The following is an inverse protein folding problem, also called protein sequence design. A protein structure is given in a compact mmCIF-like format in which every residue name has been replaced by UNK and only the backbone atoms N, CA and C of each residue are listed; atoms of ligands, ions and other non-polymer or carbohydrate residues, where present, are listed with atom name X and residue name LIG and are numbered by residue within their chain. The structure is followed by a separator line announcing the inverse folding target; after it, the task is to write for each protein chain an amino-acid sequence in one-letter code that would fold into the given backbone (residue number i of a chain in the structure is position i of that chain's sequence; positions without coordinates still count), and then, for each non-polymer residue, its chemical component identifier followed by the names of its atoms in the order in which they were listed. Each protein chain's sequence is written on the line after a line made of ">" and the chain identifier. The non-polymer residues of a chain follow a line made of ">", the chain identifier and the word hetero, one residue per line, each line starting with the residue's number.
data_IF_083353589290
#
_entry.id   IF_083353589290
#
_cell.length_a   1.000
_cell.length_b   1.000
_cell.length_c   1.000
_cell.angle_alpha   90.00
_cell.angle_beta   90.00
_cell.angle_gamma   90.00
#
_symmetry.space_group_name_H-M   'P 1'
#
loop_
_entity.id
_entity.type
_entity.pdbx_description
1 polymer ?
#
# COMPACT_ATOMS: atom_id res chain seq x y z
N UNK A 1 4.31 -17.03 35.43
CA UNK A 1 4.08 -16.50 36.56
C UNK A 1 5.67 -16.05 36.82
N UNK A 2 6.27 -17.15 37.63
CA UNK A 2 7.53 -17.27 38.49
C UNK A 2 8.98 -16.96 38.24
N UNK A 3 8.75 -16.87 36.92
CA UNK A 3 9.85 -16.44 35.61
C UNK A 3 9.93 -14.51 35.85
N UNK A 4 8.55 -14.24 35.77
CA UNK A 4 8.19 -12.54 35.70
C UNK A 4 8.63 -12.32 37.28
N UNK A 5 8.86 -12.62 38.40
CA UNK A 5 9.15 -12.45 39.39
C UNK A 5 10.71 -12.81 39.52
N UNK A 6 11.87 -12.92 38.53
CA UNK A 6 13.14 -13.08 38.99
C UNK A 6 13.73 -12.15 37.92
N UNK A 7 13.10 -11.19 36.55
CA UNK A 7 13.62 -10.38 36.15
C UNK A 7 13.55 -9.25 36.79
N UNK A 8 13.39 -8.83 37.98
CA UNK A 8 13.05 -7.45 38.42
C UNK A 8 14.42 -7.24 39.54
N UNK A 9 14.98 -8.02 40.15
CA UNK A 9 16.18 -8.12 41.00
C UNK A 9 17.64 -8.42 40.48
N UNK A 10 18.14 -7.04 40.60
CA UNK A 10 19.87 -7.33 40.15
C UNK A 10 20.53 -8.10 41.15
N UNK A 11 20.40 -8.78 42.63
CA UNK A 11 21.06 -9.16 43.24
C UNK A 11 21.02 -11.10 43.35
N UNK A 12 20.19 -11.24 42.15
CA UNK A 12 19.88 -12.64 42.78
C UNK A 12 20.92 -13.75 42.10
N UNK A 13 21.49 -14.61 43.40
CA UNK A 13 22.11 -15.42 43.17
C UNK A 13 22.17 -16.78 42.27
N UNK A 14 22.99 -16.26 40.64
CA UNK A 14 22.56 -17.33 39.92
C UNK A 14 22.36 -18.80 40.02
N UNK A 15 22.98 -19.20 40.70
CA UNK A 15 23.10 -21.00 41.82
C UNK A 15 21.03 -20.93 42.40
N UNK A 16 20.90 -19.66 43.00
CA UNK A 16 19.18 -19.74 43.91
C UNK A 16 18.48 -19.91 42.42
N UNK A 17 18.36 -18.79 41.48
CA UNK A 17 17.77 -18.91 40.43
C UNK A 17 17.63 -19.73 39.74
N UNK A 18 19.21 -20.48 39.16
CA UNK A 18 18.74 -22.51 38.29
C UNK A 18 18.04 -23.03 39.02
N UNK A 19 18.08 -23.49 40.63
CA UNK A 19 17.62 -24.00 41.30
C UNK A 19 15.71 -23.98 41.26
N UNK A 20 15.57 -23.10 41.81
CA UNK A 20 14.33 -22.45 41.84
C UNK A 20 13.44 -22.40 40.33
N UNK A 21 14.52 -21.94 39.00
CA UNK A 21 13.61 -22.51 38.27
C UNK A 21 13.22 -24.29 37.33
N UNK A 22 14.45 -24.51 37.83
CA UNK A 22 14.69 -26.38 38.34
C UNK A 22 13.35 -27.13 38.85
N UNK A 23 13.35 -26.57 39.93
CA UNK A 23 12.19 -26.97 40.65
C UNK A 23 10.82 -26.93 39.83
N UNK A 24 10.16 -25.60 39.48
CA UNK A 24 9.00 -25.62 38.73
C UNK A 24 9.02 -25.95 37.45
N UNK A 25 10.41 -26.32 36.91
CA UNK A 25 10.02 -26.90 35.64
C UNK A 25 9.56 -28.64 35.08
N UNK A 26 8.91 -28.77 34.00
CA UNK A 26 9.28 -30.15 33.57
C UNK A 26 10.46 -31.14 33.21
N UNK A 27 10.12 -32.03 33.30
CA UNK A 27 11.64 -33.11 33.59
C UNK A 27 12.55 -32.44 32.03
N UNK A 28 11.61 -32.81 30.91
CA UNK A 28 12.07 -31.90 29.56
C UNK A 28 13.01 -30.53 29.27
N UNK A 29 11.86 -29.70 30.34
CA UNK A 29 12.58 -28.43 30.43
C UNK A 29 13.89 -28.11 31.33
N UNK A 30 13.90 -29.26 32.11
CA UNK A 30 15.12 -29.44 33.34
C UNK A 30 16.49 -29.82 32.63
N UNK A 31 15.99 -30.71 31.75
CA UNK A 31 17.17 -31.19 30.80
C UNK A 31 17.54 -30.31 29.36
N UNK A 32 16.93 -29.62 29.41
CA UNK A 32 16.95 -28.18 28.04
C UNK A 32 18.41 -26.87 28.87
N UNK A 33 17.63 -26.95 29.94
CA UNK A 33 18.47 -26.26 31.17
C UNK A 33 19.80 -26.44 31.75
N UNK A 34 19.65 -27.72 32.30
CA UNK A 34 20.73 -28.39 32.05
C UNK A 34 22.01 -28.63 30.76
N UNK A 35 21.29 -28.58 29.92
CA UNK A 35 22.46 -28.90 28.84
C UNK A 35 22.53 -27.28 28.17
N UNK A 36 22.03 -26.35 28.58
CA UNK A 36 22.48 -25.00 27.89
C UNK A 36 23.50 -24.62 29.49
N UNK A 37 23.75 -25.12 30.31
CA UNK A 37 24.21 -24.67 31.36
C UNK A 37 25.52 -25.04 31.29
N UNK A 38 25.26 -26.61 30.68
CA UNK A 38 26.80 -26.81 30.38
C UNK A 38 27.65 -26.49 29.16
N UNK A 39 26.83 -25.33 27.81
CA UNK A 39 27.48 -24.78 26.91
C UNK A 39 27.92 -23.64 27.22
N UNK A 40 27.47 -22.70 28.37
CA UNK A 40 27.70 -21.29 28.33
C UNK A 40 29.25 -21.62 28.98
N UNK A 41 30.53 -21.08 28.15
CA UNK A 41 31.77 -20.72 28.94
C UNK A 41 31.80 -19.78 30.01
N UNK A 42 32.24 -20.41 31.15
CA UNK A 42 32.94 -19.94 32.20
C UNK A 42 32.89 -18.04 32.24
N UNK A 43 32.83 -17.59 31.05
CA UNK A 43 33.28 -15.92 30.79
C UNK A 43 32.39 -15.12 30.80
N UNK A 44 31.68 -15.66 30.16
CA UNK A 44 29.98 -15.00 29.49
C UNK A 44 28.91 -14.96 30.73
N UNK A 45 28.78 -13.80 31.08
CA UNK A 45 27.68 -13.18 32.10
C UNK A 45 26.23 -14.36 31.72
N UNK A 46 25.41 -14.85 32.42
CA UNK A 46 24.08 -15.41 32.36
C UNK A 46 23.25 -14.29 32.14
N UNK A 47 23.11 -14.60 31.14
CA UNK A 47 21.90 -13.66 30.71
C UNK A 47 20.51 -14.40 30.87
N UNK A 48 19.34 -13.75 31.81
CA UNK A 48 18.08 -14.60 32.43
C UNK A 48 17.17 -14.41 31.17
N UNK A 49 17.11 -13.83 30.42
CA UNK A 49 16.04 -13.55 29.19
C UNK A 49 16.50 -14.77 27.98
N UNK A 50 17.67 -14.85 27.91
CA UNK A 50 17.78 -15.96 27.03
C UNK A 50 17.09 -17.61 27.53
N UNK A 51 17.19 -17.65 29.16
CA UNK A 51 16.96 -18.90 29.38
C UNK A 51 15.43 -18.81 29.70
N UNK A 52 14.70 -17.74 29.58
CA UNK A 52 12.95 -17.53 30.12
C UNK A 52 12.78 -17.95 28.46
N UNK A 53 13.49 -17.16 26.92
CA UNK A 53 13.04 -17.25 25.96
C UNK A 53 13.41 -18.97 25.17
N UNK A 54 14.14 -19.33 25.90
CA UNK A 54 14.78 -20.79 25.47
C UNK A 54 13.30 -21.68 26.36
N UNK A 55 13.43 -21.37 27.39
CA UNK A 55 11.82 -21.84 28.01
C UNK A 55 10.68 -22.05 27.40
N UNK A 56 10.33 -20.97 27.10
CA UNK A 56 9.50 -20.82 26.09
C UNK A 56 9.20 -21.27 24.75
N UNK A 57 10.21 -21.00 23.91
CA UNK A 57 10.27 -21.76 22.79
C UNK A 57 10.57 -23.49 22.40
N UNK A 58 10.91 -23.93 23.50
CA UNK A 58 10.69 -25.52 24.15
C UNK A 58 9.74 -25.87 24.53
N UNK A 59 8.44 -24.79 25.36
CA UNK A 59 6.99 -24.75 25.52
C UNK A 59 6.39 -25.02 24.47
N UNK A 60 6.71 -24.07 23.07
CA UNK A 60 6.10 -23.59 22.47
C UNK A 60 6.53 -25.09 21.41
N UNK A 61 6.88 -26.23 22.03
CA UNK A 61 7.42 -27.56 21.06
C UNK A 61 8.24 -27.49 19.80
N UNK A 62 9.58 -26.47 20.14
CA UNK A 62 10.39 -26.46 18.87
C UNK A 62 11.32 -27.21 19.19
N UNK A 63 11.90 -27.79 18.26
CA UNK A 63 13.02 -29.08 18.05
C UNK A 63 14.34 -28.34 19.09
N UNK A 64 14.23 -29.42 19.93
CA UNK A 64 15.61 -29.20 21.30
C UNK A 64 16.76 -28.53 20.38
N UNK A 65 17.24 -29.36 19.88
CA UNK A 65 18.39 -29.59 19.67
C UNK A 65 18.86 -28.49 18.40
N UNK A 66 17.49 -28.26 17.55
CA UNK A 66 18.02 -26.71 17.02
C UNK A 66 18.00 -25.58 17.69
N UNK A 67 16.91 -25.62 18.48
CA UNK A 67 16.92 -24.13 19.29
C UNK A 67 18.17 -23.97 20.22
N UNK A 68 19.08 -24.88 20.27
CA UNK A 68 20.42 -25.21 21.27
C UNK A 68 21.50 -24.80 20.30
N UNK A 69 21.63 -25.13 19.34
CA UNK A 69 22.08 -24.30 18.14
C UNK A 69 22.02 -23.16 17.91
N UNK A 70 20.56 -22.47 17.77
CA UNK A 70 20.52 -20.86 17.72
C UNK A 70 21.11 -20.36 18.62
N UNK A 71 20.62 -20.67 19.79
CA UNK A 71 21.02 -19.69 20.98
C UNK A 71 22.30 -20.48 21.36
N UNK A 72 23.00 -21.18 20.97
CA UNK A 72 24.34 -20.45 21.17
C UNK A 72 25.43 -20.11 19.95
N UNK A 73 24.89 -20.01 18.67
CA UNK A 73 25.02 -19.06 17.47
C UNK A 73 25.33 -17.80 18.14
N UNK A 74 24.08 -17.26 18.60
CA UNK A 74 23.27 -16.16 19.16
C UNK A 74 24.17 -15.50 20.60
N UNK A 75 24.92 -16.20 21.48
CA UNK A 75 25.31 -15.53 22.14
C UNK A 75 26.83 -15.39 21.68
N UNK A 76 27.56 -16.33 20.84
CA UNK A 76 28.73 -15.39 20.12
C UNK A 76 28.47 -14.66 19.33
N UNK A 77 27.57 -13.78 19.05
CA UNK A 77 27.22 -12.60 18.34
C UNK A 77 27.75 -11.71 19.56
N UNK A 78 28.60 -10.35 19.38
CA UNK A 78 28.90 -9.38 19.54
C UNK A 78 27.15 -8.96 20.25
N UNK A 79 26.69 -8.89 20.90
CA UNK A 79 25.17 -7.94 21.48
C UNK A 79 25.90 -6.68 21.75
N UNK A 80 25.45 -5.91 20.87
CA UNK A 80 25.17 -4.42 20.96
C UNK A 80 24.13 -4.64 22.04
N UNK A 81 24.83 -3.71 23.06
CA UNK A 81 23.59 -3.17 24.14
C UNK A 81 22.43 -4.05 24.58
N UNK A 82 22.17 -5.01 25.50
CA UNK A 82 21.31 -5.55 26.16
C UNK A 82 20.25 -6.14 24.76
N UNK A 83 19.71 -7.36 25.15
CA UNK A 83 18.85 -8.04 24.92
C UNK A 83 17.49 -7.15 25.77
N UNK A 84 16.85 -6.20 25.06
CA UNK A 84 15.81 -5.01 25.56
C UNK A 84 15.25 -5.40 26.64
N UNK A 85 14.85 -5.28 27.87
CA UNK A 85 13.40 -5.78 28.31
C UNK A 85 11.67 -5.85 27.56
N UNK A 86 12.12 -5.40 26.83
CA UNK A 86 10.84 -5.47 25.26
C UNK A 86 11.15 -7.00 24.93
N UNK A 87 12.09 -7.18 23.95
CA UNK A 87 12.07 -7.71 23.34
C UNK A 87 12.13 -9.66 24.10
N UNK A 88 12.58 -9.52 25.54
CA UNK A 88 11.98 -10.43 26.81
C UNK A 88 10.57 -10.52 26.63
N UNK A 89 9.42 -9.45 26.64
CA UNK A 89 8.34 -9.35 27.12
C UNK A 89 8.16 -9.61 25.46
N UNK A 90 8.11 -9.57 24.73
CA UNK A 90 7.20 -9.91 23.31
C UNK A 90 7.59 -11.27 22.91
N UNK A 91 9.07 -11.79 23.14
CA UNK A 91 9.24 -13.55 23.91
C UNK A 91 8.12 -14.25 24.37
N UNK A 92 7.81 -13.43 25.69
CA UNK A 92 6.88 -14.01 26.79
C UNK A 92 5.57 -13.78 26.24
N UNK A 93 5.34 -13.10 24.76
CA UNK A 93 3.64 -13.21 24.20
C UNK A 93 3.75 -14.56 23.40
N UNK A 94 4.83 -14.97 23.39
CA UNK A 94 4.91 -16.00 22.15
C UNK A 94 3.83 -17.44 22.84
N UNK A 95 2.86 -17.65 22.17
CA UNK A 95 2.14 -18.89 22.61
C UNK A 95 2.73 -20.13 21.61
N UNK A 96 2.42 -21.03 21.98
CA UNK A 96 2.23 -22.57 21.45
C UNK A 96 1.31 -22.39 20.76
N UNK A 97 0.43 -22.36 20.68
CA UNK A 97 -0.83 -21.73 19.74
C UNK A 97 -0.33 -20.89 18.49
N UNK A 98 0.55 -19.85 18.69
CA UNK A 98 1.03 -19.07 17.55
C UNK A 98 2.46 -19.88 17.09
N UNK A 99 2.73 -20.89 17.62
CA UNK A 99 4.02 -21.66 17.08
C UNK A 99 3.45 -22.94 16.25
N UNK A 100 2.31 -23.02 16.50
CA UNK A 100 1.63 -24.21 16.11
C UNK A 100 1.02 -24.05 14.60
N UNK A 101 0.47 -22.60 14.32
CA UNK A 101 -0.22 -21.87 13.05
C UNK A 101 1.16 -21.84 12.37
N UNK A 102 1.75 -21.20 13.13
CA UNK A 102 3.11 -21.08 11.91
C UNK A 102 3.93 -22.24 11.63
N UNK A 103 4.02 -23.10 12.54
CA UNK A 103 4.50 -24.72 11.90
C UNK A 103 3.69 -25.02 10.33
N UNK A 104 2.68 -24.79 10.23
CA UNK A 104 1.81 -25.11 9.23
C UNK A 104 2.48 -24.90 8.05
N UNK A 105 3.18 -23.42 7.82
CA UNK A 105 4.19 -22.76 6.97
C UNK A 105 5.77 -22.97 7.00
N UNK A 106 6.23 -23.72 8.02
CA UNK A 106 7.69 -23.46 8.64
C UNK A 106 8.01 -24.85 9.07
N UNK A 107 9.34 -24.71 8.76
CA UNK A 107 9.82 -25.95 9.76
C UNK A 107 10.53 -25.23 11.02
N UNK A 108 10.84 -25.95 12.05
CA UNK A 108 11.12 -24.84 13.41
C UNK A 108 12.68 -24.07 13.38
N UNK A 109 13.59 -24.85 12.21
CA UNK A 109 14.68 -24.11 11.66
C UNK A 109 14.70 -23.11 11.12
N UNK A 110 13.70 -22.77 9.89
CA UNK A 110 13.36 -21.91 9.48
C UNK A 110 13.00 -20.25 10.08
N UNK A 111 11.76 -20.88 11.74
CA UNK A 111 10.98 -20.02 12.82
C UNK A 111 12.09 -19.43 13.33
N UNK A 112 12.90 -20.66 13.66
CA UNK A 112 14.24 -20.09 14.68
C UNK A 112 15.04 -18.62 14.25
N UNK A 113 15.60 -19.26 12.97
CA UNK A 113 16.60 -18.44 11.91
C UNK A 113 15.93 -16.88 12.00
N UNK A 114 14.39 -16.90 11.79
CA UNK A 114 13.81 -15.53 11.50
C UNK A 114 13.67 -14.91 13.25
N UNK A 115 13.45 -15.64 14.10
CA UNK A 115 13.28 -15.41 15.25
C UNK A 115 14.64 -14.50 15.83
N UNK A 116 15.94 -15.17 15.61
CA UNK A 116 17.15 -14.79 15.96
C UNK A 116 17.02 -13.45 14.96
N UNK A 117 16.65 -12.94 13.87
CA UNK A 117 16.55 -12.13 12.66
C UNK A 117 15.95 -10.88 12.70
N UNK A 118 14.92 -10.89 13.07
CA UNK A 118 13.72 -9.65 12.88
C UNK A 118 13.72 -9.32 14.26
N UNK A 119 12.97 -7.79 14.06
CA UNK A 119 12.98 -7.10 15.09
C UNK A 119 11.77 -7.82 15.82
N UNK A 120 11.66 -7.99 16.93
CA UNK A 120 9.96 -8.46 17.88
C UNK A 120 8.94 -8.08 17.54
N UNK A 121 8.87 -6.85 17.14
CA UNK A 121 7.81 -5.56 17.15
C UNK A 121 6.98 -6.76 15.90
N UNK A 122 7.66 -6.99 14.66
CA UNK A 122 7.03 -7.60 13.64
C UNK A 122 6.60 -8.97 13.97
N UNK A 123 7.24 -9.51 14.98
CA UNK A 123 6.72 -10.83 15.43
C UNK A 123 5.34 -11.40 16.30
N UNK A 124 5.21 -9.85 17.06
CA UNK A 124 3.98 -9.14 17.86
C UNK A 124 2.82 -9.38 16.64
N UNK A 125 3.09 -8.19 16.00
CA UNK A 125 2.14 -7.91 14.88
C UNK A 125 1.95 -8.94 14.20
N UNK A 126 2.39 -10.16 13.97
CA UNK A 126 2.01 -11.19 12.62
C UNK A 126 1.33 -12.10 13.55
N UNK A 127 1.91 -12.26 14.69
CA UNK A 127 1.51 -13.10 15.59
C UNK A 127 -0.09 -13.16 16.28
N UNK A 128 -0.42 -11.53 16.28
CA UNK A 128 -1.78 -10.72 16.32
C UNK A 128 -2.75 -11.17 15.20
N UNK A 129 -2.22 -10.84 13.34
CA UNK A 129 -2.52 -10.96 12.72
C UNK A 129 -3.13 -12.55 12.38
N UNK A 130 -2.15 -13.76 13.12
CA UNK A 130 -2.41 -14.93 12.57
C UNK A 130 -3.53 -15.22 14.27
N UNK A 131 -3.50 -15.15 14.99
CA UNK A 131 -4.91 -14.99 15.86
C UNK A 131 -5.71 -14.81 15.46
N UNK A 132 -6.37 -13.47 15.26
CA UNK A 132 -7.35 -12.96 13.86
C UNK A 132 -7.92 -14.10 13.59
N UNK A 133 -7.11 -14.35 12.10
CA UNK A 133 -7.30 -15.22 11.15
C UNK A 133 -7.64 -17.12 11.23
N UNK A 134 -6.97 -16.91 12.73
CA UNK A 134 -7.73 -18.39 13.31
C UNK A 134 -8.73 -18.31 13.51
N UNK A 135 -9.45 -17.42 14.40
CA UNK A 135 -10.62 -17.59 14.49
C UNK A 135 -11.36 -17.10 13.36
N UNK A 136 -11.10 -17.05 11.99
CA UNK A 136 -12.03 -16.20 11.02
C UNK A 136 -12.44 -17.55 10.21
N UNK A 137 -13.03 -16.97 9.01
CA UNK A 137 -13.57 -18.52 8.32
C UNK A 137 -12.50 -18.77 7.08
N UNK A 138 -12.93 -20.96 7.41
CA UNK A 138 -11.98 -21.57 6.99
C UNK A 138 -11.38 -21.45 5.31
N UNK A 139 -12.60 -20.13 4.74
CA UNK A 139 -11.99 -19.88 3.05
C UNK A 139 -10.97 -18.66 3.44
N UNK A 140 -10.67 -17.65 4.31
CA UNK A 140 -9.70 -17.03 4.60
C UNK A 140 -8.34 -17.78 4.36
N UNK A 141 -8.24 -18.67 5.20
CA UNK A 141 -7.27 -19.82 5.55
C UNK A 141 -7.30 -20.07 4.46
N UNK A 142 -7.68 -20.50 3.59
CA UNK A 142 -7.36 -21.25 1.79
C UNK A 142 -6.60 -19.96 1.50
N UNK A 143 -6.41 -18.79 1.27
CA UNK A 143 -6.30 -17.76 0.62
C UNK A 143 -4.89 -17.35 0.79
N UNK A 144 -4.09 -18.13 2.26
CA UNK A 144 -2.91 -17.56 2.85
C UNK A 144 -1.96 -19.05 1.92
N UNK A 145 -0.54 -18.34 1.84
CA UNK A 145 0.37 -18.78 1.15
C UNK A 145 0.67 -20.39 2.02
N UNK A 146 0.39 -21.31 1.64
CA UNK A 146 0.69 -22.49 2.06
C UNK A 146 2.30 -22.68 2.46
N UNK A 147 3.22 -22.14 1.49
CA UNK A 147 4.52 -22.36 1.77
C UNK A 147 5.32 -20.61 1.22
N UNK A 148 5.17 -19.50 2.52
CA UNK A 148 5.55 -18.39 2.44
C UNK A 148 7.22 -18.41 1.97
N UNK A 149 7.66 -17.56 1.44
CA UNK A 149 9.38 -17.20 1.09
C UNK A 149 9.84 -16.58 1.69
N UNK A 150 8.85 -15.68 2.71
CA UNK A 150 9.54 -14.46 3.69
C UNK A 150 8.58 -14.35 4.53
N UNK A 151 8.84 -13.64 5.64
CA UNK A 151 8.24 -13.20 7.25
C UNK A 151 6.78 -12.17 6.01
N UNK A 152 7.68 -11.34 5.41
CA UNK A 152 7.13 -9.91 4.76
C UNK A 152 5.88 -10.82 3.90
N UNK A 153 5.78 -11.48 3.27
CA UNK A 153 5.14 -12.18 2.35
C UNK A 153 3.89 -12.87 3.04
N UNK A 154 4.59 -13.73 4.07
CA UNK A 154 3.09 -13.70 4.97
C UNK A 154 1.94 -13.05 5.74
N UNK A 155 2.93 -11.95 6.19
CA UNK A 155 2.53 -10.14 6.89
C UNK A 155 1.31 -9.73 6.10
N UNK A 156 2.42 -9.35 4.65
CA UNK A 156 1.68 -8.88 3.43
C UNK A 156 -0.17 -9.68 3.09
N UNK A 157 0.22 -10.77 3.37
CA UNK A 157 -1.34 -11.75 2.86
C UNK A 157 -2.16 -11.87 3.91
N UNK A 158 -1.68 -11.84 5.47
CA UNK A 158 -2.83 -11.91 6.19
C UNK A 158 -3.12 -10.31 6.50
N UNK A 159 -2.34 -9.29 6.08
CA UNK A 159 -3.00 -7.88 6.20
C UNK A 159 -3.98 -7.69 5.21
N UNK A 160 -3.47 -8.40 3.86
CA UNK A 160 -5.55 -8.71 2.96
C UNK A 160 -6.19 -9.05 3.70
N UNK A 161 -5.90 -9.98 4.04
CA UNK A 161 -6.83 -10.98 4.28
C UNK A 161 -7.77 -10.52 5.54
N UNK A 162 -7.16 -9.67 6.58
CA UNK A 162 -7.70 -8.64 7.06
C UNK A 162 -8.47 -8.12 6.65
N UNK A 163 -8.13 -7.08 6.22
CA UNK A 163 -8.32 -5.90 5.37
C UNK A 163 -10.11 -6.60 4.72
N UNK A 164 -9.72 -7.47 3.96
CA UNK A 164 -10.85 -8.08 2.90
C UNK A 164 -12.51 -8.73 4.40
N UNK A 165 -11.53 -8.48 5.60
CA UNK A 165 -12.58 -9.15 6.68
C UNK A 165 -12.99 -8.49 7.96
N UNK A 166 -12.68 -7.56 7.36
CA UNK A 166 -12.89 -6.07 8.15
C UNK A 166 -13.91 -5.03 7.83
N UNK A 167 -14.26 -5.67 6.15
CA UNK A 167 -15.14 -4.62 5.82
C UNK A 167 -15.83 -5.68 4.20
N UNK A 168 -16.90 -5.35 4.12
CA UNK A 168 -17.70 -5.82 3.10
C UNK A 168 -16.99 -5.65 1.55
N UNK A 169 -17.31 -6.45 0.97
CA UNK A 169 -17.05 -6.25 -0.36
C UNK A 169 -17.97 -5.47 -1.01
N UNK A 170 -17.74 -4.44 -1.92
CA UNK A 170 -18.88 -3.73 -2.48
C UNK A 170 -18.29 -3.58 -3.89
N UNK A 171 -19.29 -3.55 -4.83
CA UNK A 171 -18.79 -2.77 -6.51
C UNK A 171 -18.20 -1.77 -6.47
N UNK A 172 -17.47 -1.47 -7.38
CA UNK A 172 -16.94 -0.36 -7.63
C UNK A 172 -17.42 0.75 -8.42
N UNK A 173 -18.05 1.63 -8.59
CA UNK A 173 -18.22 2.95 -9.62
C UNK A 173 -17.23 3.75 -10.36
N UNK A 174 -16.47 2.30 -11.33
CA UNK A 174 -15.90 3.18 -12.01
C UNK A 174 -16.05 3.57 -13.47
N UNK A 175 -15.70 4.57 -14.19
CA UNK A 175 -15.76 5.28 -15.35
C UNK A 175 -15.76 3.96 -16.75
N UNK A 176 -16.96 4.06 -17.66
CA UNK A 176 -16.91 3.30 -18.29
C UNK A 176 -15.85 3.14 -19.64
N UNK A 177 -15.23 4.20 -19.89
CA UNK A 177 -13.87 4.31 -20.60
C UNK A 177 -12.51 3.78 -20.21
N UNK A 178 -12.87 4.36 -18.19
CA UNK A 178 -11.35 3.45 -17.44
C UNK A 178 -12.18 1.95 -17.29
N UNK A 179 -12.96 1.67 -17.42
CA UNK A 179 -13.29 0.24 -17.63
C UNK A 179 -12.62 -0.34 -18.51
N UNK A 180 -12.53 0.13 -19.86
CA UNK A 180 -12.20 -0.12 -21.03
C UNK A 180 -10.75 -0.41 -21.14
N UNK A 181 -9.90 0.18 -20.04
CA UNK A 181 -8.71 0.40 -20.21
C UNK A 181 -7.95 -1.23 -19.49
N UNK A 182 -8.74 -1.93 -19.18
CA UNK A 182 -8.83 -3.25 -18.36
C UNK A 182 -7.34 -4.31 -19.45
N UNK A 183 -5.98 -4.69 -19.06
CA UNK A 183 -5.45 -4.78 -19.85
C UNK A 183 -4.87 -4.44 -20.95
N UNK A 184 -5.16 -3.10 -21.03
CA UNK A 184 -3.99 -2.15 -21.83
C UNK A 184 -2.71 -2.40 -21.86
N UNK A 185 -2.04 -2.49 -22.59
CA UNK A 185 -0.57 -2.61 -22.68
C UNK A 185 -0.39 -1.61 -23.03
N UNK A 186 0.59 -0.75 -21.83
CA UNK A 186 1.49 0.88 -22.32
C UNK A 186 2.93 0.86 -22.87
N UNK A 187 3.11 -0.60 -22.49
CA UNK A 187 5.10 -0.85 -22.84
C UNK A 187 5.27 -2.13 -22.84
N UNK A 188 6.46 -2.62 -23.78
CA UNK A 188 6.48 -4.35 -23.13
C UNK A 188 6.24 -4.62 -22.05
N UNK A 189 6.18 -4.03 -20.96
CA UNK A 189 6.16 -4.29 -19.50
C UNK A 189 5.66 -3.79 -19.08
N UNK A 190 4.58 -2.93 -19.22
CA UNK A 190 3.47 -2.13 -18.09
C UNK A 190 1.87 -2.50 -18.69
N UNK A 191 1.25 -3.10 -17.70
CA UNK A 191 -0.20 -3.25 -18.86
C UNK A 191 -1.10 -2.64 -17.33
N UNK A 192 -2.05 -2.07 -17.93
CA UNK A 192 -3.21 -1.51 -16.89
C UNK A 192 -3.96 -2.59 -16.39
N UNK A 193 -4.84 -2.62 -15.28
CA UNK A 193 -5.21 -3.44 -14.44
C UNK A 193 -6.44 -2.27 -13.92
N UNK A 194 -7.73 -2.76 -14.06
CA UNK A 194 -8.75 -2.15 -13.59
C UNK A 194 -9.37 -2.79 -12.14
N UNK A 195 -9.65 -2.24 -10.81
CA UNK A 195 -10.21 -3.38 -10.15
C UNK A 195 -11.87 -3.05 -10.36
N UNK A 196 -12.62 -4.02 -10.22
CA UNK A 196 -13.34 -4.69 -9.76
C UNK A 196 -14.37 -4.03 -8.53
N UNK A 197 -13.66 -4.68 -7.60
CA UNK A 197 -14.23 -4.65 -6.29
C UNK A 197 -13.70 -4.34 -5.39
N UNK A 198 -13.98 -3.44 -3.80
CA UNK A 198 -13.40 -3.37 -2.98
C UNK A 198 -11.94 -4.46 -2.38
N UNK A 199 -12.30 -5.20 -2.58
CA UNK A 199 -11.25 -6.30 -2.56
C UNK A 199 -10.09 -6.59 -3.37
N UNK A 200 -10.76 -6.33 -4.86
CA UNK A 200 -9.70 -6.13 -6.03
C UNK A 200 -8.49 -5.01 -5.76
N UNK A 201 -9.04 -3.86 -4.97
CA UNK A 201 -8.30 -2.58 -4.59
C UNK A 201 -7.49 -3.16 -3.24
N UNK A 202 -7.89 -3.50 -2.64
CA UNK A 202 -7.33 -4.37 -1.74
C UNK A 202 -6.38 -4.83 -1.48
N UNK A 203 -6.20 -6.14 -2.83
CA UNK A 203 -5.34 -7.21 -3.10
C UNK A 203 -4.04 -6.01 -3.64
N UNK A 204 -4.33 -5.29 -4.88
CA UNK A 204 -3.55 -4.68 -5.05
C UNK A 204 -2.73 -3.30 -4.29
N UNK A 205 -3.32 -2.95 -3.00
CA UNK A 205 -3.03 -2.34 -2.29
C UNK A 205 -1.84 -2.73 -1.47
N UNK A 206 -2.08 -4.17 -1.46
CA UNK A 206 -1.21 -4.74 -0.29
C UNK A 206 0.32 -5.04 -1.19
N UNK A 207 0.02 -5.25 -2.41
CA UNK A 207 1.33 -5.77 -3.38
C UNK A 207 2.39 -4.34 -3.72
N UNK A 208 1.51 -3.37 -3.88
CA UNK A 208 2.09 -2.41 -3.65
C UNK A 208 2.29 -1.23 -2.73
N UNK A 209 2.00 -1.66 -1.93
CA UNK A 209 2.02 -0.37 -0.25
C UNK A 209 1.20 0.86 -0.68
N UNK A 210 0.32 0.31 -1.82
CA UNK A 210 -0.33 1.84 -1.65
C UNK A 210 -1.84 1.91 -0.84
N UNK A 211 -2.20 3.24 -0.72
CA UNK A 211 -3.47 3.30 -0.07
C UNK A 211 -4.96 2.68 -0.66
N UNK A 212 -5.16 2.17 -2.03
CA UNK A 212 -5.76 2.00 -2.69
C UNK A 212 -7.03 1.41 -1.90
N UNK A 213 -6.38 0.40 -1.16
CA UNK A 213 -7.38 -0.46 -0.16
C UNK A 213 -7.70 0.25 1.09
N UNK A 214 -7.30 1.36 1.61
CA UNK A 214 -7.31 1.71 2.73
C UNK A 214 -9.01 2.49 3.49
N UNK A 215 -9.66 2.48 2.36
CA UNK A 215 -10.57 2.99 2.58
C UNK A 215 -11.30 4.16 1.54
N UNK A 216 -10.59 5.23 1.83
CA UNK A 216 -10.70 6.54 1.15
C UNK A 216 -10.95 6.70 -0.83
N UNK A 217 -9.81 5.57 -0.75
CA UNK A 217 -9.73 5.60 -2.77
C UNK A 217 -11.40 4.49 -3.04
N UNK A 218 -10.95 3.12 -1.82
CA UNK A 218 -12.52 2.52 -2.50
C UNK A 218 -14.04 3.04 -1.94
N UNK A 219 -13.92 3.81 -1.41
CA UNK A 219 -15.11 4.85 -0.79
C UNK A 219 -15.40 5.58 -2.23
N UNK A 220 -14.37 6.98 -2.74
CA UNK A 220 -14.59 7.34 -3.17
C UNK A 220 -14.78 6.64 -5.02
N UNK A 221 -14.44 5.64 -4.88
CA UNK A 221 -14.26 5.15 -6.58
C UNK A 221 -15.96 4.38 -6.11
N UNK A 222 -16.26 4.23 -5.86
CA UNK A 222 -18.02 3.33 -5.23
C UNK A 222 -19.02 4.66 -4.66
N UNK A 223 -18.62 5.55 -4.88
CA UNK A 223 -19.37 7.06 -4.81
C UNK A 223 -19.55 7.40 -6.31
N UNK A 224 -18.42 7.40 -6.87
CA UNK A 224 -17.91 7.54 -8.32
C UNK A 224 -17.37 8.47 -8.31
N UNK A 225 -17.12 9.07 -7.39
CA UNK A 225 -16.31 10.62 -7.45
C UNK A 225 -14.77 10.39 -8.69
N UNK A 226 -14.40 9.46 -8.74
CA UNK A 226 -13.00 9.12 -9.36
C UNK A 226 -13.10 7.81 -9.42
N UNK A 227 -12.16 7.58 -10.91
CA UNK A 227 -11.87 5.91 -10.76
C UNK A 227 -10.21 6.11 -10.77
N UNK A 228 -10.07 4.63 -10.49
CA UNK A 228 -8.73 4.08 -10.25
C UNK A 228 -8.14 3.31 -10.81
N UNK A 229 -7.16 2.86 -11.46
CA UNK A 229 -6.26 1.97 -12.10
C UNK A 229 -4.85 1.56 -11.40
N UNK A 230 -4.64 0.36 -12.08
CA UNK A 230 -3.52 -0.19 -11.13
C UNK A 230 -2.17 -0.18 -12.86
N UNK A 231 -1.23 0.17 -12.85
CA UNK A 231 -0.51 -0.17 -13.68
C UNK A 231 0.68 -1.02 -13.16
N UNK A 232 0.73 -2.39 -14.12
CA UNK A 232 1.30 -3.56 -13.63
C UNK A 232 2.93 -3.74 -14.05
N UNK A 233 3.67 -4.39 -13.56
CA UNK A 233 4.49 -5.02 -14.36
C UNK A 233 4.83 -6.48 -14.27
N UNK A 234 4.66 -7.06 -15.09
CA UNK A 234 4.23 -8.42 -15.49
C UNK A 234 2.72 -9.06 -14.48
N UNK A 235 2.91 -8.45 -13.22
CA UNK A 235 1.52 -9.16 -12.37
C UNK A 235 1.76 -7.93 -11.19
N UNK A 236 2.85 -7.32 -10.67
CA UNK A 236 3.07 -6.63 -9.87
C UNK A 236 2.58 -5.27 -10.10
N UNK A 237 1.64 -4.57 -8.90
CA UNK A 237 1.26 -2.93 -9.11
C UNK A 237 2.19 -2.34 -8.59
N UNK A 238 2.75 -1.45 -9.66
CA UNK A 238 3.90 -0.56 -9.62
C UNK A 238 3.39 0.87 -9.76
N UNK A 239 2.68 1.12 -10.02
CA UNK A 239 1.57 2.72 -10.09
C UNK A 239 0.31 2.63 -9.62
N UNK A 240 -0.08 3.41 -8.83
CA UNK A 240 -1.60 4.08 -8.93
C UNK A 240 -2.20 5.23 -9.47
N UNK A 241 -2.73 4.64 -10.43
CA UNK A 241 -3.34 5.93 -10.73
C UNK A 241 -4.67 6.11 -10.66
N UNK A 242 -5.14 7.76 -10.36
CA UNK A 242 -6.69 8.39 -10.28
C UNK A 242 -7.11 9.12 -11.65
N UNK A 243 -7.91 8.85 -12.00
CA UNK A 243 -8.80 9.58 -13.01
C UNK A 243 -9.85 9.93 -12.42
N UNK A 244 -9.83 11.58 -12.32
CA UNK A 244 -10.75 12.66 -11.70
C UNK A 244 -11.58 12.81 -14.25
N UNK A 245 -12.43 13.39 -13.92
CA UNK A 245 -13.30 13.53 -15.43
C UNK A 245 -12.04 14.45 -16.04
N UNK A 246 -11.46 15.17 -15.66
CA UNK A 246 -10.13 15.96 -16.62
C UNK A 246 -8.93 15.30 -16.01
N UNK A 247 -8.35 14.54 -15.06
CA UNK A 247 -7.37 14.65 -14.31
C UNK A 247 -6.96 13.14 -14.56
N UNK A 248 -5.70 13.08 -15.24
CA UNK A 248 -4.81 11.79 -14.50
C UNK A 248 -3.83 12.50 -13.39
N UNK A 249 -3.90 11.83 -12.28
CA UNK A 249 -3.15 12.12 -11.30
C UNK A 249 -2.37 11.19 -10.90
N UNK A 250 -1.18 10.77 -10.70
CA UNK A 250 -0.90 10.17 -9.07
C UNK A 250 -1.82 9.57 -8.22
N UNK A 251 -1.85 8.40 -7.82
CA UNK A 251 -2.61 7.74 -6.65
C UNK A 251 -2.23 8.36 -5.45
N UNK A 252 -2.43 8.51 -4.07
CA UNK A 252 -1.64 9.10 -3.14
C UNK A 252 -1.42 7.75 -2.24
N UNK A 253 -0.09 7.47 -2.00
CA UNK A 253 0.53 6.13 -0.93
C UNK A 253 1.98 6.25 -0.57
N UNK A 254 1.91 5.73 0.00
CA UNK A 254 3.81 5.79 0.98
C UNK A 254 4.33 4.99 0.08
N UNK A 255 3.66 3.84 -0.83
CA UNK A 255 4.54 3.24 -1.40
C UNK A 255 4.31 2.95 -3.36
N UNK A 256 3.50 4.26 -3.41
CA UNK A 256 3.46 4.90 -5.21
C UNK A 256 4.50 5.81 -5.50
N UNK A 257 5.46 5.32 -6.47
CA UNK A 257 6.54 5.83 -7.08
C UNK A 257 5.88 7.25 -7.71
N UNK A 258 6.63 7.89 -8.45
CA UNK A 258 6.24 9.30 -9.15
C UNK A 258 5.65 8.22 -10.80
N UNK A 259 4.92 8.54 -10.83
CA UNK A 259 4.22 8.15 -12.10
C UNK A 259 5.23 8.62 -13.34
N UNK A 260 6.02 7.80 -14.25
CA UNK A 260 6.62 8.74 -15.45
C UNK A 260 5.19 9.36 -16.36
N UNK A 261 5.92 10.59 -16.55
CA UNK A 261 4.82 11.15 -17.76
C UNK A 261 4.90 10.72 -18.79
N UNK A 262 5.50 10.07 -19.45
CA UNK A 262 5.12 8.80 -20.80
C UNK A 262 4.26 7.90 -20.17
N UNK A 263 4.28 7.55 -19.16
CA UNK A 263 2.53 6.31 -18.85
C UNK A 263 1.31 7.60 -18.18
N UNK A 264 1.41 8.56 -18.21
CA UNK A 264 0.31 9.65 -17.83
C UNK A 264 0.14 10.00 -19.36
N UNK A 265 0.68 10.43 -20.18
CA UNK A 265 0.70 10.51 -21.59
C UNK A 265 0.09 9.25 -22.50
N UNK A 266 0.78 8.05 -22.40
CA UNK A 266 -0.37 7.09 -23.11
C UNK A 266 -1.53 7.27 -22.07
N UNK A 267 -1.64 7.30 -21.30
CA UNK A 267 -3.32 6.96 -20.90
C UNK A 267 -3.87 8.00 -21.46
N UNK A 268 -3.33 9.49 -21.41
CA UNK A 268 -4.24 10.37 -21.81
C UNK A 268 -4.45 10.03 -23.08
N UNK A 269 -4.15 9.57 -24.17
CA UNK A 269 -4.03 9.46 -25.63
C UNK A 269 -5.11 8.07 -25.28
N UNK A 270 -5.32 7.47 -24.72
CA UNK A 270 -6.64 6.51 -24.58
C UNK A 270 -8.21 6.49 -23.82
N UNK A 271 -7.82 8.02 -23.15
CA UNK A 271 -8.99 8.39 -22.16
C UNK A 271 -9.51 9.52 -22.92
N UNK A 272 -8.93 10.61 -23.25
CA UNK A 272 -8.85 12.20 -23.09
C UNK A 272 -8.63 12.19 -24.64
N UNK A 273 -9.51 11.90 -25.48
CA UNK A 273 -9.77 12.42 -26.99
C UNK A 273 -9.80 14.00 -26.40
N UNK A 274 -8.51 14.82 -26.51
CA UNK A 274 -8.83 16.36 -26.63
C UNK A 274 -9.19 16.76 -27.67
N UNK A 275 -10.55 17.41 -27.64
CA UNK A 275 -11.29 18.02 -28.92
C UNK A 275 -10.28 18.47 -30.36
N UNK A 276 -10.54 17.72 -31.25
CA UNK A 276 -9.31 18.33 -32.34
C UNK A 276 -9.81 19.97 -32.81
N UNK A 277 -8.95 20.43 -32.14
CA UNK A 277 -9.10 22.43 -31.84
C UNK A 277 -9.60 22.55 -33.16
N UNK A 278 -10.16 22.06 -34.63
CA UNK A 278 -10.17 22.74 -35.97
C UNK A 278 -11.97 22.65 -35.92
N UNK A 279 -12.87 21.78 -35.50
CA UNK A 279 -13.92 21.98 -36.02
C UNK A 279 -15.42 22.04 -34.76
N UNK A 280 -14.59 21.75 -33.78
CA UNK A 280 -15.79 21.43 -32.28
C UNK A 280 -15.83 23.21 -31.87
N UNK A 281 -14.51 23.47 -31.53
CA UNK A 281 -14.15 25.09 -31.51
C UNK A 281 -15.14 26.09 -31.78
N UNK A 282 -15.62 27.33 -31.06
CA UNK A 282 -16.22 28.32 -31.39
C UNK A 282 -15.05 29.72 -31.36
N UNK A 283 -14.24 29.51 -32.40
CA UNK A 283 -12.81 30.49 -32.67
C UNK A 283 -13.28 32.16 -32.50
N UNK A 284 -12.90 32.68 -31.47
CA UNK A 284 -12.99 34.16 -31.52
C UNK A 284 -11.61 34.83 -31.72
N UNK A 285 -11.88 36.06 -32.69
CA UNK A 285 -10.75 37.14 -32.96
C UNK A 285 -10.29 37.71 -31.57
N UNK A 286 -9.59 37.25 -30.04
CA UNK A 286 -9.30 37.64 -28.97
C UNK A 286 -7.70 37.23 -28.78
N UNK A 287 -6.84 37.95 -28.63
CA UNK A 287 -5.33 37.74 -28.07
C UNK A 287 -5.32 36.93 -26.87
N UNK A 288 -6.07 36.74 -26.17
CA UNK A 288 -6.33 36.11 -24.63
C UNK A 288 -6.90 35.14 -25.00
N UNK A 289 -8.43 34.64 -25.29
CA UNK A 289 -8.89 33.57 -26.04
C UNK A 289 -9.15 33.28 -27.20
N UNK A 290 -8.28 32.30 -27.97
CA UNK A 290 -8.74 31.99 -29.19
C UNK A 290 -10.14 31.22 -29.70
N UNK A 291 -9.96 30.37 -28.53
CA UNK A 291 -11.46 29.68 -29.32
C UNK A 291 -12.15 29.18 -27.80
N UNK A 292 -13.14 28.60 -27.83
CA UNK A 292 -14.29 27.86 -26.50
C UNK A 292 -14.93 27.09 -27.12
N UNK A 293 -15.65 25.48 -26.21
CA UNK A 293 -16.22 24.89 -26.76
C UNK A 293 -17.07 24.51 -25.67
N UNK A 294 -18.39 24.16 -25.43
CA UNK A 294 -18.57 23.05 -24.23
C UNK A 294 -19.30 22.25 -24.25
N UNK A 295 -18.86 21.15 -23.49
CA UNK A 295 -19.32 19.70 -23.60
C UNK A 295 -18.85 18.85 -22.38
N UNK A 296 -20.05 17.96 -22.46
CA UNK A 296 -20.17 17.12 -21.52
C UNK A 296 -20.29 18.15 -19.85
N UNK A 297 -21.10 19.08 -19.65
CA UNK A 297 -20.69 20.02 -18.56
C UNK A 297 -19.53 21.10 -18.23
N UNK A 298 -18.90 20.89 -18.41
CA UNK A 298 -17.37 21.24 -19.01
C UNK A 298 -17.14 22.69 -20.29
N UNK A 299 -16.83 23.45 -19.67
CA UNK A 299 -16.15 24.82 -20.82
C UNK A 299 -14.65 24.51 -21.03
N UNK A 300 -14.37 24.23 -21.82
CA UNK A 300 -13.03 23.95 -23.16
C UNK A 300 -12.72 25.47 -23.09
N UNK A 301 -11.41 25.91 -23.04
CA UNK A 301 -11.13 27.04 -22.92
C UNK A 301 -9.28 27.31 -23.84
N UNK A 302 -9.27 27.29 -25.38
CA UNK A 302 -8.06 27.33 -25.82
C UNK A 302 -7.34 28.66 -26.08
N UNK A 303 -6.46 29.16 -25.07
CA UNK A 303 -5.80 30.34 -24.96
C UNK A 303 -4.92 30.68 -26.35
N UNK A 304 -4.64 32.38 -26.29
CA UNK A 304 -3.51 33.07 -27.49
C UNK A 304 -2.30 31.98 -27.50
N UNK A 305 -1.98 31.39 -26.27
CA UNK A 305 -0.53 30.56 -26.17
C UNK A 305 -0.66 29.46 -26.73
N UNK A 306 -2.17 28.46 -27.23
CA UNK A 306 -1.70 27.38 -27.80
C UNK A 306 -2.49 25.86 -26.67
N UNK A 307 -2.54 26.69 -25.20
CA UNK A 307 -2.70 25.49 -24.25
C UNK A 307 -4.34 25.69 -24.19
N UNK A 308 -4.98 24.22 -24.37
CA UNK A 308 -6.48 23.79 -24.24
C UNK A 308 -6.70 23.72 -22.42
N UNK A 309 -7.26 24.64 -21.77
CA UNK A 309 -7.65 24.08 -20.21
C UNK A 309 -9.53 23.82 -20.19
N UNK A 310 -9.97 22.33 -19.41
CA UNK A 310 -10.95 22.41 -19.16
C UNK A 310 -11.69 22.72 -18.13
N UNK A 311 -12.36 23.70 -17.61
CA UNK A 311 -13.42 24.37 -17.17
C UNK A 311 -14.69 23.24 -15.87
N UNK A 312 -14.30 22.51 -15.33
CA UNK A 312 -15.40 21.70 -14.64
C UNK A 312 -16.92 21.54 -14.28
N UNK A 313 -17.69 21.60 -14.06
CA UNK A 313 -19.17 21.82 -13.98
C UNK A 313 -19.37 23.26 -14.24
N UNK A 314 -18.66 24.19 -14.80
CA UNK A 314 -19.27 24.95 -15.50
C UNK A 314 -21.00 24.89 -16.32
N UNK A 315 -21.90 25.76 -15.46
CA UNK A 315 -23.51 24.96 -15.82
C UNK A 315 -23.45 25.58 -17.14
N UNK A 316 -24.57 25.17 -17.96
CA UNK A 316 -25.14 25.32 -19.38
C UNK A 316 -25.22 27.32 -19.29
N UNK A 317 -26.07 27.60 -18.25
CA UNK A 317 -26.53 28.94 -17.85
C UNK A 317 -24.93 29.67 -17.80
N UNK A 318 -23.81 29.35 -17.32
CA UNK A 318 -23.13 30.04 -17.33
C UNK A 318 -21.82 30.16 -18.54
N UNK A 319 -21.87 29.23 -18.92
CA UNK A 319 -21.85 29.41 -20.45
C UNK A 319 -22.21 30.23 -21.54
N UNK A 320 -23.65 29.85 -21.30
CA UNK A 320 -24.73 30.89 -22.10
C UNK A 320 -24.10 32.46 -22.08
N UNK A 321 -23.82 33.31 -20.55
CA UNK A 321 -23.63 34.51 -20.55
C UNK A 321 -21.97 34.97 -21.08
N UNK A 322 -21.12 33.20 -21.12
CA UNK A 322 -19.77 33.51 -21.09
C UNK A 322 -20.10 33.66 -22.60
N UNK A 323 -20.67 33.14 -23.39
CA UNK A 323 -20.67 33.36 -25.02
C UNK A 323 -21.40 35.13 -25.39
N UNK A 324 -22.52 35.52 -24.62
CA UNK A 324 -22.86 36.65 -24.41
C UNK A 324 -21.82 37.90 -24.09
N UNK A 325 -21.36 37.13 -23.35
CA UNK A 325 -20.77 39.12 -22.53
C UNK A 325 -19.90 39.32 -23.50
N UNK A 326 -20.00 40.90 -22.89
CA UNK A 326 -19.32 42.14 -23.81
C UNK A 326 -18.15 41.86 -23.78
N UNK A 327 -17.05 41.12 -23.10
CA UNK A 327 -15.68 40.54 -23.18
C UNK A 327 -15.93 39.71 -22.28
N UNK A 328 -15.47 38.41 -23.07
CA UNK A 328 -14.92 36.97 -22.75
C UNK A 328 -13.95 37.00 -21.83
N UNK A 329 -12.96 37.83 -21.93
CA UNK A 329 -12.04 37.43 -21.22
C UNK A 329 -11.96 37.93 -19.75
N UNK A 330 -12.49 39.44 -20.08
CA UNK A 330 -13.42 39.79 -18.38
C UNK A 330 -13.62 38.92 -17.59
N UNK A 331 -15.37 38.52 -18.79
CA UNK A 331 -16.01 37.03 -17.80
C UNK A 331 -15.52 36.35 -17.39
N UNK A 332 -14.31 35.66 -18.15
CA UNK A 332 -13.82 34.56 -17.71
C UNK A 332 -13.17 34.63 -16.70
N UNK A 333 -12.35 35.76 -16.67
CA UNK A 333 -11.20 35.97 -15.81
C UNK A 333 -11.91 36.33 -13.92
N UNK A 334 -13.12 37.07 -14.09
CA UNK A 334 -13.72 37.29 -12.84
C UNK A 334 -15.14 36.29 -12.89
N UNK A 335 -15.66 35.45 -13.35
CA UNK A 335 -16.69 34.44 -13.12
C UNK A 335 -16.33 32.88 -13.20
N UNK A 336 -15.37 32.71 -14.15
CA UNK A 336 -15.12 31.30 -14.49
C UNK A 336 -13.50 30.58 -13.91
N UNK A 337 -12.53 32.01 -14.18
CA UNK A 337 -11.04 31.18 -13.50
C UNK A 337 -11.23 31.12 -12.25
N UNK A 338 -11.70 32.14 -10.97
CA UNK A 338 -11.72 32.00 -9.91
C UNK A 338 -12.44 31.38 -9.30
N UNK A 339 -13.72 30.27 -9.97
CA UNK A 339 -14.71 29.82 -9.18
C UNK A 339 -14.89 28.16 -9.79
N UNK A 340 -13.84 27.77 -10.57
CA UNK A 340 -13.27 26.97 -10.88
C UNK A 340 -12.41 26.11 -11.61
N UNK A 341 -12.21 24.76 -11.10
CA UNK A 341 -11.25 24.17 -11.01
C UNK A 341 -10.68 23.71 -12.26
N UNK A 342 -9.72 24.25 -12.83
CA UNK A 342 -9.08 24.36 -14.64
C UNK A 342 -8.11 22.76 -14.43
N UNK A 343 -8.19 22.60 -15.68
CA UNK A 343 -7.37 20.91 -15.85
C UNK A 343 -6.60 21.32 -17.74
N UNK A 344 -5.26 21.34 -17.71
CA UNK A 344 -5.07 21.50 -18.57
C UNK A 344 -4.90 19.86 -19.38
N UNK A 345 -5.73 20.57 -20.68
CA UNK A 345 -6.07 19.21 -21.73
C UNK A 345 -5.12 19.16 -22.57
N UNK A 346 -4.53 19.87 -23.45
CA UNK A 346 -3.06 19.95 -24.02
C UNK A 346 -2.65 21.47 -24.30
N UNK A 347 -1.14 20.98 -24.46
CA UNK A 347 -0.50 22.24 -24.40
C UNK A 347 0.16 22.29 -25.88
N UNK A 348 0.73 23.27 -26.65
CA UNK A 348 1.15 23.35 -27.55
C UNK A 348 0.77 23.65 -28.78
N UNK A 349 -0.37 24.17 -29.41
CA UNK A 349 -0.55 24.13 -30.29
C UNK A 349 0.04 25.80 -31.17
N UNK A 350 1.60 24.72 -31.26
CA UNK A 350 2.29 25.42 -32.62
C UNK A 350 2.17 25.33 -33.57
N UNK A 351 1.69 25.73 -34.67
CA UNK A 351 1.34 25.12 -36.04
C UNK A 351 -0.27 24.86 -35.89
N UNK A 352 -1.67 25.40 -35.86
CA UNK A 352 -2.65 25.26 -36.70
C UNK A 352 -2.60 26.36 -37.75
N UNK A 353 -1.62 25.98 -39.30
CA UNK A 353 -1.76 26.89 -40.28
C UNK A 353 -3.34 26.81 -40.74
N UNK A 354 -3.65 28.32 -40.90
CA UNK A 354 -4.93 28.29 -41.81
C UNK A 354 -6.00 28.80 -40.86
N UNK A 355 -5.56 29.79 -39.92
CA UNK A 355 -7.03 30.57 -39.58
C UNK A 355 -6.53 32.24 -40.17
N UNK A 356 -6.54 32.33 -41.36
CA UNK A 356 -5.89 34.08 -42.45
C UNK A 356 -7.57 33.95 -42.87
N UNK A 357 -8.33 34.86 -42.16
CA UNK A 357 -9.69 35.94 -42.60
C UNK A 357 -10.18 34.81 -43.39
N UNK A 358 -11.70 34.31 -43.53
CA UNK A 358 -12.47 34.39 -44.00
C UNK A 358 -13.44 35.72 -43.47
N UNK A 359 -13.61 36.58 -44.05
CA UNK A 359 -14.24 38.18 -44.15
C UNK A 359 -13.57 39.22 -44.20
N UNK A 360 -12.93 39.43 -45.62
CA UNK A 360 -12.80 40.89 -45.74
C UNK A 360 -12.40 40.77 -47.44
N UNK A 361 -14.25 41.61 -47.85
CA UNK A 361 -14.28 42.05 -49.45
C UNK A 361 -15.19 40.97 -49.80
N UNK A 362 -16.31 40.82 -50.37
CA UNK A 362 -16.59 42.63 -51.27
C UNK A 362 -18.35 42.74 -50.50
N UNK A 363 -18.30 44.06 -51.13
CA UNK A 363 -19.44 44.59 -51.51
C UNK A 363 -19.60 44.53 -53.21
#
# INVERSE_FOLDING_TARGET
>A
MLAIALAGYPDVDVGHASKTILGYSTPQSRKLIAGWLSCTEPHGGFDPNFVILAFRLSHAGFNRDILLEYLSAYQRAPLGDELSMYETNAAARFSATTAESLRQHYTDRRLLRMFFALDFRYWEDLSYQLRQIEELVAEVKSALPKKPKSFNQLHESLSVCLAHIERDDFDLNQREDVVGLDGLRLTEELTVRVPKSHYDMVAIGAHARFCLGDGEYSEGVAKGLYSVVSICRAQRAVYGVQFHRHAIIEARGVGNSVVPDEVICLLREHILRPPEATEDFIVVDNSFIRGYRWFDDSLYVLFGNGNCYAYAGVSMDVYEEFVTAASRGSFFSTQIKPDYDAHLVSSGFEDAPHLASADRDCA
#
